data_IF_291422082955
#
_entry.id   IF_291422082955
#
_cell.length_a   1.000
_cell.length_b   1.000
_cell.length_c   1.000
_cell.angle_alpha   90.00
_cell.angle_beta   90.00
_cell.angle_gamma   90.00
#
_symmetry.space_group_name_H-M   'P 1'
#
loop_
_entity.id
_entity.type
_entity.pdbx_description
1 polymer ?
#
# COMPACT_ATOMS: atom_id res chain seq x y z
N UNK A 1 135.72 82.58 2.40
CA UNK A 1 134.91 81.28 1.35
C UNK A 1 133.27 82.46 1.30
N UNK A 2 132.73 82.87 0.30
CA UNK A 2 131.95 83.83 -0.22
C UNK A 2 130.85 83.49 -0.36
N UNK A 3 129.61 84.39 0.47
CA UNK A 3 128.16 84.50 0.69
C UNK A 3 127.46 83.93 -0.17
N UNK A 4 126.79 83.02 0.09
CA UNK A 4 125.49 82.70 -1.21
C UNK A 4 124.76 83.80 -0.56
N UNK A 5 124.05 84.70 -1.38
CA UNK A 5 122.91 85.70 -1.34
C UNK A 5 121.75 85.19 -2.21
N UNK A 6 120.76 85.79 -1.90
CA UNK A 6 119.32 85.39 -2.69
C UNK A 6 118.53 84.11 -3.02
N UNK A 7 117.33 83.95 -2.60
CA UNK A 7 115.86 84.96 -3.49
C UNK A 7 114.57 84.61 -2.60
N UNK A 8 113.53 85.61 -2.80
CA UNK A 8 112.16 85.53 -2.22
C UNK A 8 111.22 84.54 -3.09
N UNK A 9 110.32 83.59 -2.54
CA UNK A 9 108.81 84.33 -3.18
C UNK A 9 108.08 84.20 -2.38
N UNK A 10 107.46 85.36 -1.75
CA UNK A 10 106.18 85.86 -1.63
C UNK A 10 104.98 85.41 -2.79
N UNK A 11 103.87 84.41 -2.52
CA UNK A 11 102.76 84.73 -3.49
C UNK A 11 101.89 84.73 -2.54
N UNK A 12 100.93 85.36 -1.61
CA UNK A 12 99.89 85.29 -1.04
C UNK A 12 98.65 84.36 -1.81
N UNK A 13 98.24 83.70 -0.99
CA UNK A 13 96.83 82.92 -1.59
C UNK A 13 95.73 83.96 -2.21
N UNK A 14 95.36 83.60 -3.31
CA UNK A 14 94.53 84.73 -4.08
C UNK A 14 93.14 84.03 -3.15
N UNK A 15 92.30 85.10 -3.23
CA UNK A 15 90.78 85.06 -2.10
C UNK A 15 89.95 84.46 -3.28
N UNK A 16 89.77 82.93 -3.31
CA UNK A 16 88.77 82.30 -3.78
C UNK A 16 87.38 82.64 -2.76
N UNK A 17 87.19 83.72 -1.97
CA UNK A 17 85.90 83.76 -0.96
C UNK A 17 84.70 84.20 -1.91
N UNK A 18 85.09 84.73 -2.51
CA UNK A 18 83.72 85.36 -3.77
C UNK A 18 82.72 84.63 -4.85
N UNK A 19 83.67 83.59 -5.55
CA UNK A 19 83.12 82.81 -5.95
C UNK A 19 82.25 81.23 -5.94
N UNK A 20 82.43 81.16 -4.43
CA UNK A 20 81.59 80.03 -3.69
C UNK A 20 79.98 80.38 -3.44
N UNK A 21 79.57 81.27 -3.65
CA UNK A 21 78.43 82.38 -2.95
C UNK A 21 77.36 82.35 -4.03
N UNK A 22 77.53 82.03 -5.44
CA UNK A 22 76.94 82.52 -6.62
C UNK A 22 76.33 80.95 -7.42
N UNK A 23 76.25 79.79 -6.78
CA UNK A 23 76.04 78.62 -7.28
C UNK A 23 75.19 77.94 -5.85
N UNK A 24 74.74 78.47 -5.64
CA UNK A 24 73.77 77.19 -4.81
C UNK A 24 72.36 77.16 -5.67
N UNK A 25 71.83 76.14 -5.74
CA UNK A 25 70.65 75.83 -6.58
C UNK A 25 69.50 76.25 -5.26
N UNK A 26 68.43 77.60 -5.67
CA UNK A 26 67.46 77.81 -5.11
C UNK A 26 66.48 76.90 -4.85
N UNK A 27 66.82 75.62 -3.93
CA UNK A 27 65.47 74.24 -3.48
C UNK A 27 64.53 75.49 -3.73
N UNK A 28 63.86 74.88 -4.69
CA UNK A 28 62.12 75.38 -4.41
C UNK A 28 61.53 74.22 -3.65
N UNK A 29 61.21 74.92 -2.13
CA UNK A 29 60.55 74.21 -1.44
C UNK A 29 59.26 73.82 -1.55
N UNK A 30 59.17 72.41 -1.86
CA UNK A 30 57.68 71.55 -2.13
C UNK A 30 57.03 72.40 -0.50
N UNK A 31 55.58 73.02 -1.15
CA UNK A 31 54.90 73.30 -0.24
C UNK A 31 54.63 72.61 0.83
N UNK A 32 55.12 72.96 2.20
CA UNK A 32 54.95 71.60 3.27
C UNK A 32 53.38 72.10 3.64
N UNK A 33 52.80 71.22 3.37
CA UNK A 33 51.40 70.65 3.51
C UNK A 33 51.00 70.81 5.32
N UNK A 34 50.29 71.56 5.48
CA UNK A 34 50.10 72.20 6.78
C UNK A 34 49.63 70.47 7.20
N UNK A 35 50.24 70.20 8.41
CA UNK A 35 49.30 69.31 9.26
C UNK A 35 47.99 69.77 9.87
N UNK A 36 46.58 68.94 9.35
CA UNK A 36 45.66 69.50 9.02
C UNK A 36 45.22 68.78 10.51
N UNK A 37 45.42 69.83 12.03
CA UNK A 37 44.99 70.29 13.33
C UNK A 37 43.17 70.09 13.57
N UNK A 38 42.86 68.72 13.55
CA UNK A 38 41.55 68.43 13.63
C UNK A 38 41.51 68.34 15.03
N UNK A 39 40.32 69.26 15.04
CA UNK A 39 40.15 69.25 17.15
C UNK A 39 39.75 67.76 17.73
N UNK A 40 40.67 67.60 18.47
CA UNK A 40 40.34 65.88 19.29
C UNK A 40 38.78 65.99 19.47
N UNK A 41 38.02 67.16 20.27
CA UNK A 41 37.07 67.13 20.47
C UNK A 41 36.05 66.55 19.36
N UNK A 42 36.35 67.70 18.01
CA UNK A 42 35.46 66.98 17.03
C UNK A 42 35.22 65.34 16.47
N UNK A 43 36.78 65.24 16.25
CA UNK A 43 36.82 63.57 15.97
C UNK A 43 36.34 62.79 17.36
N UNK A 44 35.96 63.17 18.33
CA UNK A 44 35.23 62.42 19.55
C UNK A 44 34.06 62.19 19.43
N UNK A 45 33.32 63.60 19.05
CA UNK A 45 32.21 63.56 18.77
C UNK A 45 31.60 62.47 17.49
N UNK A 46 32.29 63.23 16.63
CA UNK A 46 32.15 62.08 15.53
C UNK A 46 31.99 60.56 15.80
N UNK A 47 33.11 59.93 16.22
CA UNK A 47 33.11 58.68 16.96
C UNK A 47 32.28 58.02 17.65
N UNK A 48 31.45 58.49 18.60
CA UNK A 48 30.32 58.65 19.33
C UNK A 48 29.21 58.51 18.87
N UNK A 49 28.69 59.72 17.94
CA UNK A 49 27.94 59.77 16.58
C UNK A 49 27.92 58.15 15.83
N UNK A 50 29.28 58.09 15.41
CA UNK A 50 28.89 56.55 14.83
C UNK A 50 28.86 55.43 15.66
N UNK A 51 29.31 55.15 16.62
CA UNK A 51 29.14 54.18 17.74
C UNK A 51 27.40 54.35 18.00
N UNK A 52 26.93 55.27 18.47
CA UNK A 52 25.43 55.28 17.92
C UNK A 52 24.59 54.87 16.94
N UNK A 53 25.30 55.22 16.00
CA UNK A 53 24.46 55.01 14.55
C UNK A 53 24.57 53.19 14.08
N UNK A 54 26.13 52.95 14.87
CA UNK A 54 26.49 51.77 14.41
C UNK A 54 25.61 50.95 15.41
N UNK A 55 25.42 51.29 16.51
CA UNK A 55 24.20 50.45 17.96
C UNK A 55 22.82 50.61 17.86
N UNK A 56 22.30 51.59 17.18
CA UNK A 56 20.88 51.56 16.78
C UNK A 56 20.44 50.40 15.22
N UNK A 57 21.63 50.34 14.39
CA UNK A 57 21.58 49.42 12.95
C UNK A 57 21.79 47.96 13.74
N UNK A 58 22.84 47.66 14.63
CA UNK A 58 23.06 46.04 14.91
C UNK A 58 21.78 45.75 15.92
N UNK A 59 21.28 46.66 16.91
CA UNK A 59 19.87 46.14 17.67
C UNK A 59 18.92 46.04 16.79
N UNK A 60 19.00 46.69 15.44
CA UNK A 60 17.56 46.58 14.49
C UNK A 60 17.84 45.41 13.65
N UNK A 61 18.93 44.82 13.37
CA UNK A 61 19.53 43.50 12.66
C UNK A 61 19.02 42.54 13.38
N UNK A 62 19.46 42.58 14.53
CA UNK A 62 19.50 41.31 15.66
C UNK A 62 18.24 41.38 16.36
N UNK A 63 17.03 42.15 16.46
CA UNK A 63 15.56 41.61 16.79
C UNK A 63 14.87 41.29 15.72
N UNK A 64 15.41 41.20 14.68
CA UNK A 64 14.48 40.96 13.00
C UNK A 64 14.48 39.74 13.02
N UNK A 65 14.32 39.09 14.16
CA UNK A 65 13.67 37.18 13.63
C UNK A 65 12.67 37.21 14.53
N UNK A 66 11.76 37.07 13.48
CA UNK A 66 10.90 36.36 13.26
C UNK A 66 10.27 34.36 13.32
N UNK A 67 9.97 34.26 14.15
CA UNK A 67 9.74 32.34 14.19
C UNK A 67 8.12 32.73 14.12
N UNK A 68 7.86 31.67 12.64
CA UNK A 68 7.04 31.32 12.43
C UNK A 68 6.77 29.65 12.72
N UNK A 69 5.49 29.32 13.69
CA UNK A 69 5.26 27.77 14.01
C UNK A 69 3.82 27.25 13.67
N UNK A 70 4.47 26.43 12.13
CA UNK A 70 2.67 26.26 11.99
C UNK A 70 2.58 24.90 12.56
N UNK A 71 1.55 24.97 12.93
CA UNK A 71 0.42 23.32 13.54
C UNK A 71 -0.34 22.93 12.61
N UNK A 72 -0.31 21.85 11.78
CA UNK A 72 -0.98 21.27 10.76
C UNK A 72 -2.11 20.85 11.78
N UNK A 73 -3.74 21.65 11.67
CA UNK A 73 -4.66 20.36 12.18
C UNK A 73 -5.06 19.72 11.26
N UNK A 74 -4.71 18.12 12.28
CA UNK A 74 -5.01 16.61 11.20
C UNK A 74 -6.22 16.18 11.57
N UNK A 75 -7.22 16.14 10.57
CA UNK A 75 -8.51 15.73 10.60
C UNK A 75 -8.33 14.31 10.08
N UNK A 76 -9.35 13.07 11.19
CA UNK A 76 -9.01 12.19 11.06
C UNK A 76 -10.70 11.75 9.69
N UNK A 77 -10.11 10.86 8.77
CA UNK A 77 -11.62 10.90 7.99
C UNK A 77 -11.39 9.43 8.26
N UNK A 78 -13.13 9.37 8.21
CA UNK A 78 -13.62 7.53 8.29
C UNK A 78 -14.05 7.69 7.19
N UNK A 79 -13.69 6.90 6.16
CA UNK A 79 -13.99 6.24 4.85
C UNK A 79 -14.52 5.09 4.95
N UNK A 80 -15.97 5.06 4.80
CA UNK A 80 -16.71 4.00 5.33
C UNK A 80 -17.34 3.28 3.61
N UNK A 81 -16.86 2.61 3.26
CA UNK A 81 -17.21 1.88 2.03
C UNK A 81 -17.83 0.50 1.51
N UNK A 82 -19.09 0.63 1.55
CA UNK A 82 -19.73 -0.95 1.75
C UNK A 82 -19.17 -1.76 -0.01
N UNK A 83 -18.89 -2.80 0.65
CA UNK A 83 -17.94 -3.86 -0.54
C UNK A 83 -19.09 -5.52 -0.31
N UNK A 84 -19.54 -5.83 -1.61
CA UNK A 84 -20.81 -6.55 -1.86
C UNK A 84 -20.23 -8.07 -2.15
N UNK A 85 -20.41 -9.03 -1.27
CA UNK A 85 -19.75 -10.55 -1.65
C UNK A 85 -20.43 -10.80 -2.85
N UNK A 86 -20.55 -11.30 -3.95
CA UNK A 86 -20.83 -11.60 -5.10
C UNK A 86 -21.06 -12.97 -5.40
N UNK A 87 -21.46 -14.46 -5.32
CA UNK A 87 -21.24 -15.24 -6.15
C UNK A 87 -21.46 -15.58 -7.33
N UNK A 88 -21.58 -14.90 -8.32
CA UNK A 88 -22.08 -14.71 -9.52
C UNK A 88 -20.76 -13.74 -10.87
N UNK A 89 -19.79 -13.34 -9.98
CA UNK A 89 -19.05 -13.03 -10.24
C UNK A 89 -17.50 -13.94 -10.47
N UNK A 90 -16.71 -14.08 -11.55
CA UNK A 90 -14.95 -14.24 -11.11
C UNK A 90 -14.06 -13.05 -11.19
N UNK A 91 -14.10 -12.69 -11.63
CA UNK A 91 -13.20 -11.70 -11.29
C UNK A 91 -13.69 -9.97 -10.43
N UNK A 92 -12.96 -9.58 -10.02
CA UNK A 92 -13.25 -8.33 -9.61
C UNK A 92 -13.41 -6.91 -10.02
N UNK A 93 -14.59 -6.64 -9.59
CA UNK A 93 -14.89 -5.29 -9.94
C UNK A 93 -14.88 -3.91 -9.44
N UNK A 94 -14.28 -3.03 -10.14
CA UNK A 94 -13.87 -1.74 -9.73
C UNK A 94 -14.47 -0.98 -9.48
N UNK A 95 -15.39 -0.61 -10.68
CA UNK A 95 -16.34 0.27 -10.65
C UNK A 95 -17.38 -0.24 -9.71
N UNK A 96 -18.46 -1.50 -9.81
CA UNK A 96 -18.76 -1.80 -8.48
C UNK A 96 -18.21 -2.94 -7.44
N UNK A 97 -17.92 -2.20 -6.27
CA UNK A 97 -17.27 -2.73 -5.20
C UNK A 97 -17.54 -4.05 -4.26
N UNK A 98 -17.52 -5.30 -5.34
CA UNK A 98 -17.80 -6.61 -5.51
C UNK A 98 -16.47 -7.19 -5.22
N UNK A 99 -16.80 -7.99 -4.69
CA UNK A 99 -15.69 -8.97 -5.06
C UNK A 99 -16.45 -10.70 -4.83
N UNK A 100 -15.36 -11.63 -5.26
CA UNK A 100 -16.24 -13.15 -5.69
C UNK A 100 -16.51 -13.86 -4.57
N UNK A 101 -17.28 -14.45 -4.31
CA UNK A 101 -17.84 -15.64 -3.48
C UNK A 101 -17.84 -17.20 -3.75
N UNK A 102 -17.78 -17.89 -2.91
CA UNK A 102 -18.26 -18.98 -3.02
C UNK A 102 -19.03 -19.34 -1.97
N UNK A 103 -19.74 -20.09 -2.21
CA UNK A 103 -21.35 -20.73 -1.55
C UNK A 103 -20.39 -22.39 -0.94
N UNK A 104 -20.53 -22.45 0.47
CA UNK A 104 -20.14 -24.07 0.53
C UNK A 104 -21.25 -24.44 1.11
N UNK A 105 -21.89 -25.53 0.99
CA UNK A 105 -22.64 -26.38 1.31
C UNK A 105 -22.49 -27.38 1.86
N UNK A 106 -22.32 -27.89 3.06
CA UNK A 106 -21.97 -28.92 3.59
C UNK A 106 -23.48 -29.98 3.21
N UNK A 107 -23.69 -30.92 3.55
CA UNK A 107 -25.01 -32.12 3.47
C UNK A 107 -24.44 -33.14 4.55
N UNK A 108 -25.68 -33.11 5.23
CA UNK A 108 -25.92 -34.11 6.81
C UNK A 108 -26.74 -34.79 6.55
N UNK A 109 -26.23 -36.00 6.56
CA UNK A 109 -27.81 -37.30 6.65
C UNK A 109 -27.67 -37.11 8.40
N UNK A 110 -29.24 -37.26 8.22
CA UNK A 110 -29.44 -37.91 9.51
C UNK A 110 -30.40 -39.01 9.51
N UNK A 111 -30.05 -39.86 10.07
CA UNK A 111 -30.91 -41.60 9.88
C UNK A 111 -31.42 -41.54 11.39
N UNK A 112 -32.79 -41.50 11.18
CA UNK A 112 -34.26 -42.12 12.75
C UNK A 112 -34.78 -42.70 12.49
N UNK A 113 -34.58 -43.86 13.31
CA UNK A 113 -35.53 -44.69 13.25
C UNK A 113 -36.99 -44.46 14.18
N UNK A 114 -38.15 -44.75 13.43
CA UNK A 114 -39.23 -44.72 14.43
C UNK A 114 -39.81 -46.70 14.29
N UNK A 115 -40.77 -46.41 15.87
CA UNK A 115 -41.91 -47.64 15.68
C UNK A 115 -42.77 -47.60 15.37
N UNK A 116 -42.75 -48.54 14.46
CA UNK A 116 -44.22 -48.43 13.72
C UNK A 116 -45.06 -49.14 14.35
N UNK A 117 -46.12 -48.25 14.95
CA UNK A 117 -47.20 -48.36 15.96
C UNK A 117 -48.78 -49.05 15.02
N UNK A 118 -48.17 -49.54 13.94
CA UNK A 118 -49.24 -50.15 13.37
C UNK A 118 -49.96 -51.67 13.41
N UNK A 119 -50.25 -52.36 13.54
CA UNK A 119 -50.46 -53.74 12.69
C UNK A 119 -51.40 -53.93 12.07
N UNK A 120 -51.72 -54.04 10.78
CA UNK A 120 -52.23 -54.13 9.81
C UNK A 120 -51.59 -55.51 9.52
N UNK A 121 -53.30 -56.25 10.16
CA UNK A 121 -53.51 -57.78 9.70
C UNK A 121 -54.16 -57.97 8.23
N UNK A 122 -53.08 -58.14 7.35
CA UNK A 122 -53.52 -57.87 5.98
C UNK A 122 -54.48 -59.94 5.28
N UNK A 123 -55.52 -60.07 5.76
CA UNK A 123 -56.46 -61.19 5.34
C UNK A 123 -56.08 -61.59 3.77
N UNK A 124 -55.26 -61.10 3.18
CA UNK A 124 -55.25 -61.33 2.03
C UNK A 124 -54.61 -62.79 1.70
N UNK A 125 -55.34 -63.88 1.58
CA UNK A 125 -55.23 -64.89 0.96
C UNK A 125 -54.22 -65.06 -0.18
N UNK A 126 -53.25 -65.88 -0.26
CA UNK A 126 -52.15 -66.11 -1.00
C UNK A 126 -52.66 -66.66 -2.55
N UNK A 127 -52.65 -66.00 -3.29
CA UNK A 127 -52.85 -66.05 -4.87
C UNK A 127 -51.57 -66.53 -5.51
N UNK A 128 -51.99 -67.37 -6.68
CA UNK A 128 -50.72 -67.86 -7.54
C UNK A 128 -51.62 -68.15 -8.58
N UNK A 129 -50.34 -68.07 -9.69
CA UNK A 129 -50.58 -68.65 -11.55
C UNK A 129 -50.32 -70.17 -11.47
N UNK A 130 -50.74 -71.08 -11.70
CA UNK A 130 -50.78 -72.73 -12.12
C UNK A 130 -50.98 -72.68 -13.72
N UNK A 131 -50.24 -73.47 -14.76
CA UNK A 131 -50.44 -74.17 -16.12
C UNK A 131 -50.99 -75.17 -15.27
N UNK A 132 -52.16 -75.60 -16.31
CA UNK A 132 -52.85 -76.87 -16.11
C UNK A 132 -52.78 -77.74 -17.64
N UNK A 133 -52.82 -78.82 -17.64
CA UNK A 133 -52.98 -79.64 -18.95
C UNK A 133 -53.83 -80.45 -19.02
N UNK A 134 -54.41 -80.71 -19.93
CA UNK A 134 -55.44 -81.89 -19.88
C UNK A 134 -55.32 -82.83 -21.30
N UNK A 135 -54.49 -84.35 -20.54
CA UNK A 135 -54.43 -85.32 -21.19
C UNK A 135 -55.55 -86.10 -22.06
N UNK A 136 -56.71 -86.10 -21.71
CA UNK A 136 -57.72 -86.36 -21.97
C UNK A 136 -58.37 -86.29 -23.62
N UNK A 137 -58.94 -87.07 -24.27
CA UNK A 137 -59.60 -87.08 -25.74
C UNK A 137 -60.70 -85.99 -25.46
N UNK A 138 -61.25 -85.63 -23.90
CA UNK A 138 -62.48 -84.83 -23.66
C UNK A 138 -62.06 -83.79 -22.77
N UNK A 139 -62.56 -82.47 -23.03
CA UNK A 139 -62.89 -81.00 -22.12
C UNK A 139 -63.07 -81.57 -21.16
N UNK A 140 -62.30 -80.76 -20.07
CA UNK A 140 -62.10 -81.25 -18.52
C UNK A 140 -62.82 -79.96 -17.90
N UNK A 141 -63.71 -79.99 -17.01
CA UNK A 141 -63.91 -78.92 -16.18
C UNK A 141 -63.77 -78.96 -14.85
N UNK A 142 -63.31 -77.90 -14.60
CA UNK A 142 -62.72 -77.72 -13.11
C UNK A 142 -63.46 -76.59 -12.45
N UNK A 143 -64.02 -77.13 -11.31
CA UNK A 143 -65.03 -76.31 -10.64
C UNK A 143 -64.29 -75.79 -9.58
N UNK A 144 -64.82 -74.59 -9.06
CA UNK A 144 -64.42 -73.79 -7.88
C UNK A 144 -64.37 -74.58 -6.75
N UNK A 145 -63.06 -74.71 -6.17
CA UNK A 145 -62.47 -75.68 -4.71
C UNK A 145 -62.08 -76.67 -5.21
N UNK A 146 -61.59 -76.89 -6.48
CA UNK A 146 -60.63 -77.62 -7.23
C UNK A 146 -59.61 -77.69 -6.70
N UNK A 147 -59.25 -78.75 -5.76
CA UNK A 147 -57.71 -78.34 -5.16
C UNK A 147 -56.50 -78.97 -6.24
N UNK A 148 -55.52 -78.57 -5.76
CA UNK A 148 -53.94 -78.75 -6.21
C UNK A 148 -52.78 -78.96 -5.47
N UNK A 149 -52.13 -79.32 -4.99
CA UNK A 149 -51.30 -79.82 -4.15
C UNK A 149 -50.51 -79.49 -4.75
N UNK A 150 -48.55 -78.51 -4.19
CA UNK A 150 -47.54 -78.76 -4.26
C UNK A 150 -46.93 -79.61 -3.75
N UNK A 151 -45.75 -79.97 -4.43
CA UNK A 151 -44.86 -80.64 -3.82
C UNK A 151 -44.47 -80.50 -2.29
N UNK A 152 -44.46 -79.11 -1.74
CA UNK A 152 -44.19 -78.39 -0.55
C UNK A 152 -45.42 -79.19 0.38
N UNK A 153 -46.34 -79.68 -0.51
CA UNK A 153 -47.75 -79.71 0.30
C UNK A 153 -48.85 -78.68 0.78
N UNK A 154 -48.38 -77.53 0.12
CA UNK A 154 -49.63 -76.80 0.36
C UNK A 154 -50.36 -77.06 -0.88
N UNK A 155 -51.78 -76.40 -0.24
CA UNK A 155 -52.82 -76.88 -1.29
C UNK A 155 -53.71 -75.60 -1.51
N UNK A 156 -53.60 -75.60 -2.66
CA UNK A 156 -54.38 -74.07 -3.62
C UNK A 156 -56.01 -74.73 -4.18
N UNK A 157 -56.56 -73.36 -4.01
CA UNK A 157 -58.29 -74.22 -4.25
C UNK A 157 -58.17 -73.32 -5.84
N UNK A 158 -59.02 -73.38 -6.77
CA UNK A 158 -59.39 -72.92 -7.89
C UNK A 158 -60.40 -71.81 -7.74
N UNK A 159 -60.26 -70.60 -8.37
CA UNK A 159 -61.37 -69.29 -7.50
C UNK A 159 -62.49 -69.06 -8.29
N UNK A 160 -62.57 -69.71 -9.96
CA UNK A 160 -63.40 -69.84 -10.74
C UNK A 160 -63.69 -71.03 -11.57
N UNK A 161 -64.38 -71.32 -12.33
CA UNK A 161 -65.26 -72.32 -13.13
C UNK A 161 -64.01 -72.46 -14.20
N UNK A 162 -63.17 -73.51 -14.69
CA UNK A 162 -62.51 -73.13 -15.67
C UNK A 162 -62.77 -74.74 -16.81
N UNK A 163 -62.72 -74.20 -17.93
CA UNK A 163 -62.85 -75.34 -19.11
C UNK A 163 -61.64 -75.73 -19.19
N UNK A 164 -60.95 -76.74 -19.61
CA UNK A 164 -59.28 -77.20 -20.16
C UNK A 164 -60.48 -77.94 -21.85
N UNK A 165 -59.72 -77.92 -22.58
CA UNK A 165 -59.96 -78.21 -23.45
C UNK A 165 -59.71 -79.78 -23.64
N UNK A 166 -59.89 -80.66 -24.61
CA UNK A 166 -59.42 -82.14 -24.73
C UNK A 166 -58.08 -81.94 -25.52
N UNK A 167 -57.45 -83.09 -25.17
CA UNK A 167 -55.88 -82.97 -25.82
C UNK A 167 -56.44 -83.50 -27.41
N UNK A 168 -55.70 -82.68 -28.24
CA UNK A 168 -55.77 -82.23 -29.83
C UNK A 168 -54.96 -83.24 -29.95
N UNK A 169 -55.56 -84.67 -30.47
CA UNK A 169 -54.40 -86.32 -30.92
C UNK A 169 -53.96 -85.73 -32.00
N UNK A 170 -52.46 -85.61 -32.25
CA UNK A 170 -51.71 -85.47 -33.46
C UNK A 170 -51.79 -86.89 -34.01
N UNK A 171 -52.32 -87.06 -34.97
CA UNK A 171 -52.96 -87.83 -35.92
C UNK A 171 -52.76 -87.46 -37.58
#
# INVERSE_FOLDING_TARGET
MPHPKKILDIIPPKDFGDKIRAITPKIQQKPKRKPIKIPVLKLSIVFIILLLVGGVLTIHFVFQKATITVWPETKEVSITQRIVVATEIEEIDIEEPQIPGVTLSIEKEATQLFDATGFKASAIKSNGSIRVFNERSVTQILIVNTRFTSEDGFVFLTTKRIAIPAQKGST
#
